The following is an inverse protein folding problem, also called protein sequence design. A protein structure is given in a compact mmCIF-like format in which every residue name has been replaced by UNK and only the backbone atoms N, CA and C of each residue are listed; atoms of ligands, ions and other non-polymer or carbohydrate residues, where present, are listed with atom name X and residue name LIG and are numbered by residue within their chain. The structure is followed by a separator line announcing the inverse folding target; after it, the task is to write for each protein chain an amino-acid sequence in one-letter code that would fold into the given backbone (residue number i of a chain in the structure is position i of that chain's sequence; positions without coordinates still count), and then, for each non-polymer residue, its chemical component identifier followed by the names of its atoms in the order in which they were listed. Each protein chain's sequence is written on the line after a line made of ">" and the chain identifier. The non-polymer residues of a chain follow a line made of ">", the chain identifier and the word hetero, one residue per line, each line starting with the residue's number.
data_IF_487884801346
#
_entry.id   IF_487884801346
#
_cell.length_a   1.000
_cell.length_b   1.000
_cell.length_c   1.000
_cell.angle_alpha   90.00
_cell.angle_beta   90.00
_cell.angle_gamma   90.00
#
_symmetry.space_group_name_H-M   'P 1'
#
loop_
_entity.id
_entity.type
_entity.pdbx_description
1 polymer ?
#
# COMPACT_ATOMS: atom_id res chain seq x y z
N UNK A 1 -3.86 -3.63 23.67
CA UNK A 1 -5.17 -3.29 22.88
C UNK A 1 -4.69 -3.72 21.50
N UNK A 2 -6.09 -4.20 21.17
CA UNK A 2 -5.84 -4.43 19.17
C UNK A 2 -6.11 -3.15 19.21
N UNK A 3 -5.22 -2.89 18.02
CA UNK A 3 -5.04 -1.43 17.29
C UNK A 3 -6.50 -2.19 16.18
N UNK A 4 -7.93 -1.02 16.96
CA UNK A 4 -8.99 -1.52 16.37
C UNK A 4 -9.27 -0.94 15.00
N UNK A 5 -8.63 -1.78 14.15
CA UNK A 5 -9.49 -1.71 12.67
C UNK A 5 -11.10 -1.33 13.09
N UNK A 6 -11.91 -1.65 14.03
CA UNK A 6 -13.29 -1.17 14.37
C UNK A 6 -13.63 -0.03 14.36
N UNK A 7 -12.53 0.57 14.72
CA UNK A 7 -12.38 2.22 15.31
C UNK A 7 -12.37 2.79 14.20
N UNK A 8 -11.54 2.41 13.00
CA UNK A 8 -11.71 3.26 11.74
C UNK A 8 -13.04 3.37 11.17
N UNK A 9 -13.68 1.82 11.29
CA UNK A 9 -14.82 1.90 10.82
C UNK A 9 -15.89 2.31 11.35
N UNK A 10 -15.78 3.18 12.51
CA UNK A 10 -16.90 3.39 13.21
C UNK A 10 -16.74 4.88 13.69
N UNK A 11 -15.75 5.56 12.85
CA UNK A 11 -15.35 7.11 12.79
C UNK A 11 -16.76 7.48 12.37
N UNK A 12 -17.06 8.78 12.74
CA UNK A 12 -18.42 9.61 12.09
C UNK A 12 -17.75 9.90 10.85
N UNK A 13 -18.19 10.37 9.88
CA UNK A 13 -18.44 11.11 8.69
C UNK A 13 -17.41 12.32 8.82
N UNK A 14 -17.44 13.19 9.71
CA UNK A 14 -16.43 14.41 9.90
C UNK A 14 -15.42 13.80 10.38
N UNK A 15 -15.12 13.14 11.24
CA UNK A 15 -13.58 12.07 11.78
C UNK A 15 -13.23 11.65 10.87
N UNK A 16 -14.20 11.17 9.53
CA UNK A 16 -13.36 10.50 8.75
C UNK A 16 -12.84 11.46 7.20
N UNK A 17 -13.26 12.67 7.09
CA UNK A 17 -12.68 14.08 6.41
C UNK A 17 -11.62 14.33 6.92
N UNK A 18 -11.16 14.33 7.95
CA UNK A 18 -9.94 14.39 8.23
C UNK A 18 -9.26 13.53 9.08
N UNK A 19 -9.35 12.11 8.17
CA UNK A 19 -8.51 11.12 8.26
C UNK A 19 -7.41 10.93 7.62
N UNK A 20 -5.96 11.23 7.82
CA UNK A 20 -4.84 10.93 6.87
C UNK A 20 -4.43 10.10 5.88
N UNK A 21 -5.51 9.31 5.97
CA UNK A 21 -5.69 7.82 5.05
C UNK A 21 -7.12 7.86 3.80
N UNK A 22 -8.17 8.76 4.01
CA UNK A 22 -8.84 9.17 3.53
C UNK A 22 -8.83 10.44 2.62
N UNK A 23 -7.94 11.46 2.67
CA UNK A 23 -7.95 12.30 1.88
C UNK A 23 -7.36 11.94 0.39
N UNK A 24 -7.80 12.97 -0.76
CA UNK A 24 -7.87 12.79 -2.17
C UNK A 24 -6.42 13.04 -2.52
N UNK A 25 -5.76 13.72 -1.66
CA UNK A 25 -4.27 14.03 -2.12
C UNK A 25 -3.47 12.59 -2.27
N UNK A 26 -2.75 12.33 -3.25
CA UNK A 26 -1.79 11.13 -3.66
C UNK A 26 -0.98 10.76 -2.00
N UNK A 27 -0.23 9.73 -1.98
CA UNK A 27 0.60 9.72 -1.00
C UNK A 27 1.42 9.63 -1.45
N UNK A 28 3.26 10.30 -0.97
CA UNK A 28 4.65 11.03 -1.16
C UNK A 28 5.04 9.26 -2.31
N UNK A 29 4.30 8.46 -1.80
CA UNK A 29 4.56 6.51 -2.27
C UNK A 29 4.31 6.51 -3.68
N UNK A 30 3.40 6.91 -4.27
CA UNK A 30 2.61 7.20 -5.50
C UNK A 30 3.21 8.56 -6.43
N UNK A 31 3.67 9.56 -5.86
CA UNK A 31 4.00 10.87 -6.79
C UNK A 31 5.49 10.29 -6.58
N UNK A 32 6.39 9.66 -5.71
CA UNK A 32 7.77 9.38 -5.51
C UNK A 32 8.35 8.25 -6.84
N UNK A 33 7.35 7.78 -7.23
CA UNK A 33 6.89 6.50 -8.77
C UNK A 33 6.92 7.24 -9.77
N UNK A 34 6.36 8.34 -10.15
CA UNK A 34 5.81 8.94 -10.88
C UNK A 34 6.88 9.78 -11.61
N UNK A 35 7.66 10.42 -9.91
CA UNK A 35 8.39 11.81 -10.32
C UNK A 35 10.17 11.35 -10.71
N UNK A 36 10.04 9.72 -10.20
CA UNK A 36 11.16 8.63 -10.63
C UNK A 36 11.47 8.53 -12.37
N UNK A 37 10.50 8.35 -12.33
CA UNK A 37 9.75 7.69 -13.96
C UNK A 37 9.92 6.15 -14.01
N UNK A 38 9.66 5.59 -12.58
CA UNK A 38 9.31 4.05 -12.65
C UNK A 38 7.83 3.57 -13.04
N UNK A 39 7.15 4.95 -12.45
CA UNK A 39 5.47 4.67 -13.27
C UNK A 39 5.57 6.29 -14.64
N UNK A 40 5.14 5.28 -15.70
CA UNK A 40 4.89 5.90 -16.61
C UNK A 40 3.60 5.99 -17.36
N UNK A 41 3.34 6.64 -18.46
CA UNK A 41 2.23 6.11 -19.23
C UNK A 41 2.01 4.83 -19.95
N UNK A 42 1.07 4.41 -19.44
CA UNK A 42 0.49 2.83 -19.81
C UNK A 42 1.48 2.13 -18.93
N UNK A 43 2.11 2.93 -17.92
CA UNK A 43 2.21 1.36 -16.70
C UNK A 43 1.38 0.68 -16.33
N UNK A 44 1.60 -0.57 -15.91
CA UNK A 44 0.62 -1.40 -15.50
C UNK A 44 0.82 -1.00 -14.12
N UNK A 45 -0.02 -0.77 -13.16
CA UNK A 45 0.21 -0.46 -11.78
C UNK A 45 -0.94 -1.56 -10.76
N UNK A 46 -0.56 -1.80 -10.03
CA UNK A 46 -1.80 -2.70 -8.83
C UNK A 46 -1.40 -2.11 -7.32
N UNK A 47 -2.64 -1.36 -7.32
CA UNK A 47 -2.47 -0.63 -5.55
C UNK A 47 -3.04 -1.21 -4.65
N UNK A 48 -2.66 -2.15 -3.77
CA UNK A 48 -2.79 -3.23 -2.87
C UNK A 48 -3.40 -2.47 -1.28
N UNK A 49 -4.80 -3.08 -1.20
CA UNK A 49 -5.26 -2.42 -0.29
C UNK A 49 -5.73 -0.82 -0.39
N UNK A 50 -6.29 -0.85 -1.76
CA UNK A 50 -6.44 1.22 -2.13
C UNK A 50 -7.34 1.84 -1.27
N UNK A 51 -7.91 1.37 -0.34
CA UNK A 51 -8.97 2.37 0.40
C UNK A 51 -10.23 2.77 -0.59
N UNK A 52 -9.78 3.93 -0.08
CA UNK A 52 -11.16 4.78 -0.79
C UNK A 52 -10.19 5.31 -2.60
N UNK A 53 -9.24 4.87 -2.88
CA UNK A 53 -8.44 4.76 -4.16
C UNK A 53 -7.44 5.95 -4.47
N UNK A 54 -7.23 6.87 -3.49
CA UNK A 54 -6.55 8.19 -3.64
C UNK A 54 -5.62 8.26 -4.20
N UNK A 55 -4.16 6.78 -4.65
CA UNK A 55 -3.38 6.65 -5.04
C UNK A 55 -3.84 5.89 -6.56
N UNK A 56 -4.59 4.98 -6.88
CA UNK A 56 -5.05 4.71 -8.08
C UNK A 56 -5.67 5.52 -8.75
N UNK A 57 -6.80 6.29 -8.04
CA UNK A 57 -7.16 7.75 -9.02
C UNK A 57 -6.21 8.00 -9.48
N UNK A 58 -5.02 9.00 -8.77
CA UNK A 58 -4.32 9.75 -9.20
C UNK A 58 -3.40 9.67 -10.11
N UNK A 59 -2.73 8.05 -10.01
CA UNK A 59 -1.84 7.31 -10.89
C UNK A 59 -2.71 6.85 -12.38
N UNK A 60 -3.88 6.51 -12.52
CA UNK A 60 -4.82 6.82 -13.59
C UNK A 60 -4.65 8.26 -14.49
N UNK A 61 -5.29 9.41 -13.38
CA UNK A 61 -4.65 10.63 -13.87
C UNK A 61 -3.32 11.01 -14.63
N UNK A 62 -2.41 9.71 -14.49
CA UNK A 62 -1.21 10.25 -14.88
C UNK A 62 -0.62 9.08 -16.01
N UNK A 63 -1.83 8.99 -16.18
CA UNK A 63 -1.96 8.14 -17.73
C UNK A 63 -2.09 6.27 -17.13
N UNK A 64 -1.29 5.96 -16.00
CA UNK A 64 -1.09 4.85 -15.67
C UNK A 64 -2.32 3.74 -16.10
N UNK A 65 -2.44 2.83 -16.39
CA UNK A 65 -3.04 1.57 -16.01
C UNK A 65 -3.30 1.26 -14.81
N UNK A 66 -4.28 0.95 -14.31
CA UNK A 66 -4.37 0.57 -12.92
C UNK A 66 -5.25 -0.45 -12.34
N UNK A 67 -4.94 -1.26 -11.76
CA UNK A 67 -5.84 -2.05 -11.24
C UNK A 67 -5.79 -2.23 -9.29
N UNK A 68 -6.93 -1.90 -8.51
CA UNK A 68 -6.68 -1.29 -7.00
C UNK A 68 -7.82 -2.51 -6.31
N UNK A 69 -7.09 -2.96 -5.37
CA UNK A 69 -8.03 -4.04 -4.69
C UNK A 69 -8.31 -3.46 -3.49
N UNK A 70 -9.25 -4.12 -2.42
CA UNK A 70 -9.48 -4.23 -1.14
C UNK A 70 -10.24 -5.34 -0.98
N UNK A 71 -10.00 -5.58 0.53
CA UNK A 71 -10.95 -6.59 0.86
C UNK A 71 -12.61 -5.92 1.48
N UNK A 72 -12.77 -4.55 1.82
CA UNK A 72 -13.49 -3.81 2.10
C UNK A 72 -14.47 -3.13 0.77
N UNK A 73 -15.51 -3.57 0.18
CA UNK A 73 -16.37 -3.73 -0.74
C UNK A 73 -17.01 -1.79 -0.78
N UNK A 74 -17.35 -1.35 0.81
CA UNK A 74 -17.89 0.09 0.77
C UNK A 74 -16.79 0.90 0.55
N UNK A 75 -15.52 0.84 0.85
CA UNK A 75 -14.22 1.75 0.51
C UNK A 75 -13.94 1.56 -1.23
N UNK A 76 -14.10 0.18 -1.80
CA UNK A 76 -13.76 0.16 -3.47
C UNK A 76 -15.20 0.49 -4.02
N UNK A 77 -16.47 0.99 -3.50
CA UNK A 77 -17.64 1.47 -4.28
C UNK A 77 -17.39 3.08 -3.95
N UNK A 78 -17.09 3.67 -2.99
CA UNK A 78 -16.40 5.06 -2.65
C UNK A 78 -15.13 5.34 -3.86
N UNK A 79 -14.20 4.78 -4.13
CA UNK A 79 -13.16 4.38 -4.69
C UNK A 79 -13.52 4.54 -6.39
N UNK A 80 -14.43 4.15 -6.65
CA UNK A 80 -15.28 3.56 -8.13
C UNK A 80 -16.15 5.16 -8.11
N UNK A 81 -16.74 5.56 -7.16
CA UNK A 81 -17.58 7.08 -7.43
C UNK A 81 -16.55 8.19 -7.91
N UNK A 82 -15.30 7.86 -6.64
CA UNK A 82 -14.27 9.61 -6.95
C UNK A 82 -13.15 9.03 -8.55
N UNK A 83 -13.21 8.12 -9.21
CA UNK A 83 -12.72 7.95 -9.81
C UNK A 83 -13.97 8.18 -11.28
N UNK A 84 -14.79 7.97 -11.31
CA UNK A 84 -16.30 8.86 -12.14
C UNK A 84 -16.21 10.20 -11.67
N UNK A 85 -15.58 11.15 -10.68
CA UNK A 85 -16.01 12.55 -10.86
C UNK A 85 -14.56 12.70 -11.63
N UNK A 86 -13.41 12.43 -11.06
CA UNK A 86 -12.21 12.77 -11.48
C UNK A 86 -12.02 12.50 -13.19
N UNK A 87 -13.07 11.66 -13.90
CA UNK A 87 -12.68 10.84 -15.38
C UNK A 87 -11.84 10.22 -15.74
N UNK A 88 -11.35 9.23 -14.37
CA UNK A 88 -10.66 8.42 -14.48
C UNK A 88 -10.84 7.14 -14.53
N UNK A 89 -9.87 6.26 -15.32
CA UNK A 89 -10.28 4.83 -14.94
C UNK A 89 -9.76 3.35 -14.38
N UNK A 90 -10.10 3.17 -13.45
CA UNK A 90 -9.51 2.50 -12.23
C UNK A 90 -10.29 1.31 -12.19
N UNK A 91 -9.74 -0.09 -12.52
CA UNK A 91 -10.47 -1.30 -12.25
C UNK A 91 -9.98 -2.07 -10.73
N UNK A 92 -11.32 -1.40 -10.11
CA UNK A 92 -11.42 -2.26 -8.34
C UNK A 92 -11.73 -3.35 -8.35
N UNK A 93 -10.97 -4.36 -8.46
CA UNK A 93 -11.47 -5.39 -7.83
C UNK A 93 -11.76 -5.63 -6.15
N UNK A 94 -12.63 -6.57 -5.64
CA UNK A 94 -12.69 -6.91 -4.43
C UNK A 94 -11.41 -7.92 -4.16
N UNK A 95 -10.54 -8.26 -3.45
CA UNK A 95 -9.34 -9.46 -2.77
C UNK A 95 -8.55 -9.20 -2.15
N UNK A 96 -8.18 -10.72 -1.29
CA UNK A 96 -7.01 -10.47 -0.60
C UNK A 96 -5.91 -10.43 -0.68
N UNK A 97 -4.55 -9.89 0.02
CA UNK A 97 -3.18 -9.38 -0.53
C UNK A 97 -3.11 -10.67 -0.57
N UNK A 98 -3.18 -11.81 -0.05
CA UNK A 98 -2.61 -13.38 0.79
C UNK A 98 -3.02 -14.06 -1.10
N UNK A 99 -4.18 -13.72 -1.77
CA UNK A 99 -4.91 -14.45 -3.16
C UNK A 99 -5.40 -13.17 -4.03
N UNK A 100 -4.10 -12.88 -5.26
CA UNK A 100 -4.50 -11.67 -6.27
C UNK A 100 -5.01 -12.19 -7.15
N UNK A 101 -6.42 -12.07 -7.45
CA UNK A 101 -6.93 -12.47 -8.52
C UNK A 101 -6.26 -12.37 -10.35
N UNK A 102 -4.91 -12.03 -10.47
CA UNK A 102 -4.43 -11.48 -11.42
C UNK A 102 -3.29 -12.64 -12.11
N UNK A 103 -3.15 -12.70 -13.30
CA UNK A 103 -1.98 -13.47 -14.08
C UNK A 103 -0.57 -13.54 -13.23
N UNK A 104 0.44 -13.91 -14.00
CA UNK A 104 1.49 -14.21 -13.12
C UNK A 104 2.33 -13.04 -14.17
N UNK A 105 3.90 -11.67 -14.25
CA UNK A 105 3.97 -11.08 -14.39
C UNK A 105 2.84 -10.32 -15.02
N UNK A 106 1.55 -9.57 -14.45
CA UNK A 106 1.00 -8.55 -14.92
C UNK A 106 1.59 -7.37 -14.84
N UNK A 107 1.62 -6.89 -13.30
CA UNK A 107 2.10 -5.29 -13.37
C UNK A 107 3.85 -5.00 -13.41
N UNK A 108 3.86 -4.08 -14.15
CA UNK A 108 4.96 -3.27 -13.58
C UNK A 108 5.56 -2.74 -12.23
N UNK A 109 4.46 -2.44 -11.86
CA UNK A 109 4.52 -1.96 -10.05
C UNK A 109 3.44 -2.03 -9.40
N UNK A 110 3.86 -2.76 -8.01
CA UNK A 110 3.05 -2.67 -7.09
C UNK A 110 2.95 -1.75 -6.01
N UNK A 111 2.41 -1.11 -5.64
CA UNK A 111 2.22 -0.24 -4.66
C UNK A 111 1.50 -0.27 -3.29
N UNK A 112 1.95 -0.71 -2.19
CA UNK A 112 1.73 -1.34 -0.94
C UNK A 112 1.89 0.12 0.00
N UNK A 113 0.81 0.35 0.04
CA UNK A 113 1.12 2.13 0.71
C UNK A 113 -0.06 1.79 2.12
N UNK A 114 0.31 0.70 2.92
CA UNK A 114 0.27 0.89 4.15
C UNK A 114 -0.90 -0.80 4.02
N UNK A 115 -0.78 -1.56 3.25
CA UNK A 115 -2.04 -2.49 3.54
C UNK A 115 -0.95 -4.07 3.77
N UNK A 116 -0.18 -4.56 3.46
CA UNK A 116 0.56 -5.98 4.48
C UNK A 116 0.59 -5.77 5.57
N UNK A 117 1.47 -4.75 6.26
CA UNK A 117 1.57 -4.93 7.77
C UNK A 117 0.81 -4.71 8.19
N UNK A 118 -0.96 -4.60 8.00
CA UNK A 118 -1.95 -4.39 8.62
C UNK A 118 -2.35 -6.05 8.67
N UNK A 119 -1.80 -6.82 8.18
CA UNK A 119 -2.23 -8.07 7.89
C UNK A 119 -2.14 -9.22 8.84
N UNK A 120 -2.64 -10.13 9.32
CA UNK A 120 -1.87 -11.05 10.16
C UNK A 120 -0.75 -11.58 9.17
N UNK A 121 0.31 -12.46 10.29
CA UNK A 121 1.51 -12.68 9.67
C UNK A 121 1.29 -14.17 8.18
N UNK A 122 0.45 -14.73 8.08
CA UNK A 122 0.33 -15.77 7.62
C UNK A 122 -0.20 -14.90 5.65
N UNK A 123 -1.02 -13.96 6.07
CA UNK A 123 -1.48 -12.76 4.76
C UNK A 123 -0.25 -12.24 4.33
N UNK A 124 0.45 -11.72 5.33
CA UNK A 124 1.76 -11.31 5.17
C UNK A 124 2.61 -12.10 4.14
N UNK A 125 3.10 -13.30 4.62
CA UNK A 125 3.98 -14.21 3.82
C UNK A 125 3.14 -14.64 2.34
N UNK A 126 2.13 -14.57 2.57
CA UNK A 126 1.15 -15.25 1.05
C UNK A 126 1.36 -14.14 0.16
N UNK A 127 1.40 -12.77 0.74
CA UNK A 127 1.30 -11.51 0.16
C UNK A 127 2.72 -11.57 -0.51
N UNK A 128 3.84 -11.79 0.02
CA UNK A 128 4.70 -11.83 -0.75
C UNK A 128 5.22 -12.56 -1.97
N UNK A 129 4.71 -13.95 -1.93
CA UNK A 129 4.42 -14.80 -2.87
C UNK A 129 3.70 -14.08 -3.75
N UNK A 130 2.59 -13.81 -3.63
CA UNK A 130 1.90 -13.37 -4.68
C UNK A 130 2.18 -11.76 -5.25
N UNK A 131 2.80 -10.80 -4.49
CA UNK A 131 3.67 -9.64 -5.45
C UNK A 131 4.93 -10.43 -5.94
N UNK A 132 5.85 -11.24 -6.07
CA UNK A 132 6.74 -11.89 -6.41
C UNK A 132 5.64 -12.64 -7.55
N UNK A 133 4.72 -12.88 -7.71
CA UNK A 133 3.63 -14.21 -8.46
C UNK A 133 3.93 -12.63 -9.70
N UNK A 134 3.09 -11.74 -9.28
CA UNK A 134 2.20 -10.46 -10.08
C UNK A 134 3.17 -9.67 -10.90
N UNK A 135 4.14 -9.57 -10.04
CA UNK A 135 5.12 -8.48 -10.86
C UNK A 135 6.03 -9.15 -12.10
N UNK A 136 6.21 -8.54 -12.84
CA UNK A 136 7.00 -8.41 -14.27
C UNK A 136 8.51 -8.75 -13.34
N UNK A 137 9.41 -9.33 -14.20
CA UNK A 137 11.00 -9.58 -13.54
C UNK A 137 11.49 -8.01 -14.33
N UNK A 138 12.37 -7.71 -12.97
CA UNK A 138 12.79 -6.22 -13.21
C UNK A 138 11.59 -5.39 -12.95
N UNK A 139 9.98 -5.32 -12.34
CA UNK A 139 9.22 -4.66 -11.90
C UNK A 139 9.98 -4.26 -10.48
N UNK A 140 8.44 -3.19 -10.18
CA UNK A 140 8.78 -3.00 -8.96
C UNK A 140 7.72 -3.05 -7.56
N UNK A 141 8.31 -3.09 -6.04
CA UNK A 141 7.36 -3.00 -5.24
C UNK A 141 7.91 -1.93 -4.21
N UNK A 142 6.84 -0.99 -4.26
CA UNK A 142 7.00 0.17 -3.38
C UNK A 142 6.12 -0.01 -2.07
N UNK A 143 6.90 -0.15 -0.58
CA UNK A 143 6.32 -0.48 0.68
C UNK A 143 6.47 0.08 1.47
N UNK A 144 5.25 0.64 2.54
CA UNK A 144 5.23 1.58 3.33
C UNK A 144 4.47 0.80 4.60
N UNK A 145 5.13 0.50 5.37
CA UNK A 145 4.79 -0.11 6.94
C UNK A 145 4.99 0.79 8.31
N UNK A 146 4.62 0.06 9.42
CA UNK A 146 5.38 0.69 10.54
C UNK A 146 6.44 -0.06 10.95
N UNK A 147 7.39 0.91 11.75
CA UNK A 147 8.24 1.01 12.26
C UNK A 147 8.37 0.07 13.32
N UNK A 148 9.42 -1.03 13.92
CA UNK A 148 10.06 -1.22 15.20
C UNK A 148 9.68 0.21 16.01
N UNK A 149 10.53 1.13 15.54
CA UNK A 149 10.71 2.68 15.92
C UNK A 149 9.71 2.84 16.74
N UNK A 150 8.45 2.87 16.10
CA UNK A 150 7.03 2.95 15.90
C UNK A 150 7.05 3.38 17.92
N UNK A 151 6.10 4.33 18.35
CA UNK A 151 5.73 4.23 20.25
C UNK A 151 4.92 3.01 20.57
N UNK A 152 4.27 2.51 19.57
CA UNK A 152 3.24 1.38 19.96
C UNK A 152 3.86 -0.08 19.86
N UNK A 153 5.34 -0.25 19.10
CA UNK A 153 5.86 -1.54 19.37
C UNK A 153 6.24 -1.68 20.94
N UNK A 154 6.74 -0.82 21.30
CA UNK A 154 7.06 -1.39 22.69
C UNK A 154 5.59 -1.74 23.44
N UNK A 155 4.43 -1.72 23.34
CA UNK A 155 3.42 -2.14 23.76
C UNK A 155 2.88 -3.58 23.33
N UNK A 156 3.29 -3.74 22.25
CA UNK A 156 3.23 -4.95 21.37
C UNK A 156 4.06 -5.67 20.44
N UNK A 157 5.23 -5.78 21.24
CA UNK A 157 6.53 -6.45 20.09
C UNK A 157 6.39 -7.43 18.93
N UNK A 158 5.27 -8.46 19.69
CA UNK A 158 5.06 -9.42 18.72
C UNK A 158 4.38 -9.25 17.61
N UNK A 159 3.68 -8.17 17.38
CA UNK A 159 2.67 -7.90 16.46
C UNK A 159 3.73 -7.76 14.75
N UNK A 160 2.84 -8.39 14.23
CA UNK A 160 3.27 -8.62 12.44
C UNK A 160 3.47 -7.04 11.88
N UNK A 161 2.69 -6.30 12.81
CA UNK A 161 2.67 -4.79 12.31
C UNK A 161 3.89 -4.41 11.77
N UNK A 162 5.08 -4.55 12.62
CA UNK A 162 5.83 -3.23 13.29
C UNK A 162 6.96 -3.81 13.06
N UNK A 163 7.98 -3.17 11.82
CA UNK A 163 8.85 -4.06 10.64
C UNK A 163 10.39 -3.42 10.93
N UNK A 164 10.98 -3.98 11.03
CA UNK A 164 12.56 -3.01 10.80
C UNK A 164 12.88 -3.47 9.23
N UNK A 165 14.34 -2.89 9.11
CA UNK A 165 14.72 -3.12 7.55
C UNK A 165 15.64 -4.87 7.08
N UNK A 166 15.76 -5.28 8.58
CA UNK A 166 16.37 -6.70 8.65
C UNK A 166 14.91 -7.82 8.20
N UNK A 167 13.84 -7.61 8.85
CA UNK A 167 12.68 -8.49 8.85
C UNK A 167 12.34 -8.30 7.33
N UNK A 168 12.26 -6.75 6.72
CA UNK A 168 11.96 -6.88 5.45
C UNK A 168 13.02 -7.70 4.20
N UNK A 169 13.99 -7.37 4.94
CA UNK A 169 15.07 -7.94 4.07
C UNK A 169 15.07 -9.66 4.03
N UNK A 170 14.48 -10.28 5.48
CA UNK A 170 14.45 -11.62 5.27
C UNK A 170 13.00 -12.23 5.10
N UNK A 171 11.91 -11.13 4.87
CA UNK A 171 10.69 -11.56 3.98
C UNK A 171 10.27 -11.27 2.34
N UNK A 172 11.86 -10.71 2.14
CA UNK A 172 11.41 -10.20 0.41
C UNK A 172 12.53 -10.48 0.13
N UNK A 173 13.50 -10.52 0.52
CA UNK A 173 15.19 -10.41 0.03
C UNK A 173 15.23 -11.64 -0.81
N UNK A 174 14.85 -12.54 -0.27
CA UNK A 174 14.64 -14.46 -1.82
C UNK A 174 14.42 -13.48 -3.13
N UNK A 175 13.30 -12.74 -3.27
CA UNK A 175 12.78 -12.39 -3.72
C UNK A 175 12.96 -10.95 -5.04
N UNK A 176 13.01 -10.00 -4.19
CA UNK A 176 12.99 -8.93 -4.25
C UNK A 176 14.75 -8.33 -3.72
N UNK A 177 15.76 -6.82 -4.53
CA UNK A 177 16.36 -6.14 -3.74
C UNK A 177 15.82 -4.87 -3.62
N UNK A 178 16.92 -4.33 -2.32
CA UNK A 178 16.09 -2.69 -2.30
C UNK A 178 16.93 -2.12 -3.24
N UNK A 179 15.79 -1.23 -3.83
CA UNK A 179 16.32 -0.02 -4.47
C UNK A 179 16.98 1.60 -4.02
N UNK A 180 17.71 1.65 -4.17
CA UNK A 180 18.68 3.24 -2.97
C UNK A 180 18.28 3.34 -1.18
N UNK A 181 18.29 3.91 -0.49
CA UNK A 181 18.16 4.03 0.60
C UNK A 181 16.68 3.88 1.02
N UNK A 182 16.34 2.79 1.89
CA UNK A 182 15.23 2.94 3.10
C UNK A 182 15.14 4.25 3.56
N UNK A 183 13.58 4.69 3.85
CA UNK A 183 13.28 6.02 4.02
C UNK A 183 12.86 5.82 5.19
N UNK A 184 12.90 6.88 6.44
CA UNK A 184 12.11 6.29 7.67
C UNK A 184 10.89 7.41 7.73
N UNK A 185 9.83 7.98 7.87
CA UNK A 185 8.67 8.63 7.94
C UNK A 185 8.14 8.87 8.72
N UNK A 186 8.35 10.15 9.38
CA UNK A 186 7.50 10.42 10.66
C UNK A 186 6.65 11.13 10.75
N UNK A 187 5.35 11.27 11.11
CA UNK A 187 4.47 12.09 11.20
C UNK A 187 3.36 12.02 12.29
N UNK A 188 2.46 13.00 12.97
CA UNK A 188 1.34 13.20 14.03
C UNK A 188 -0.11 13.02 13.84
N UNK A 189 -0.59 11.53 13.94
CA UNK A 189 -1.70 12.15 13.90
C UNK A 189 -2.87 11.54 15.01
N UNK A 190 -3.81 12.94 15.64
CA UNK A 190 -4.20 12.89 16.76
C UNK A 190 -3.49 12.28 17.98
N UNK A 191 -2.56 13.63 17.87
CA UNK A 191 -1.72 13.81 18.67
C UNK A 191 -1.01 12.47 18.85
N UNK A 192 -0.36 11.35 18.26
CA UNK A 192 0.42 10.62 18.72
C UNK A 192 1.20 10.99 17.65
N UNK A 193 2.77 10.37 17.86
CA UNK A 193 3.57 10.55 17.14
C UNK A 193 3.95 8.76 16.09
N UNK A 194 3.72 8.54 14.43
CA UNK A 194 3.89 7.70 14.21
C UNK A 194 5.04 7.66 13.78
N UNK A 195 6.00 6.16 13.52
CA UNK A 195 7.07 6.23 12.52
C UNK A 195 7.15 4.61 11.57
N UNK A 196 6.96 4.72 10.42
CA UNK A 196 7.19 3.65 9.58
C UNK A 196 8.35 4.06 8.25
N UNK A 197 8.58 3.11 7.84
CA UNK A 197 9.82 2.58 7.10
C UNK A 197 8.63 2.89 5.29
N UNK A 198 9.33 3.45 4.18
CA UNK A 198 9.27 3.39 3.03
C UNK A 198 10.70 2.79 2.16
N UNK A 199 10.14 1.60 1.47
CA UNK A 199 11.31 1.23 0.77
C UNK A 199 11.03 0.63 -0.88
N UNK A 200 11.49 1.18 -1.41
CA UNK A 200 11.19 0.66 -3.21
C UNK A 200 12.36 -0.44 -3.04
N UNK A 201 11.51 -1.38 -3.70
CA UNK A 201 12.24 -2.67 -4.63
C UNK A 201 12.47 -3.27 -5.25
N UNK A 202 12.96 -4.17 -6.30
CA UNK A 202 12.99 -4.54 -7.69
C UNK A 202 12.95 -6.20 -7.48
N UNK A 203 12.14 -6.83 -8.42
CA UNK A 203 12.16 -8.01 -8.47
C UNK A 203 13.20 -8.08 -9.01
N UNK A 204 14.07 -9.68 -8.78
CA UNK A 204 15.31 -9.91 -9.13
C UNK A 204 15.03 -10.33 -10.79
#
# INVERSE_FOLDING_TARGET
>A
MKFNLFKIFNMNPEEKENSQWEGEQPTSLATELVEKGIVKESSHVLDLGCGFGRNANWLAGKGAIVDAININEEELNEGKRRAQEQGVNVNYVKADAGLLPFEDSSFDVLLDAGCTHMCDKETQEKAVLEANRVIKQGGYLQFFGFSKEHPSYQKNPNSPQFRDIEDIKKQYGEYFEIVGEPKKKEWTHENQKHIGLEILMRKK
#
